data_IF_344923530370
#
_entry.id   IF_344923530370
#
_cell.length_a   1.000
_cell.length_b   1.000
_cell.length_c   1.000
_cell.angle_alpha   90.00
_cell.angle_beta   90.00
_cell.angle_gamma   90.00
#
_symmetry.space_group_name_H-M   'P 1'
#
loop_
_entity.id
_entity.type
_entity.pdbx_description
1 polymer ?
#
# COMPACT_ATOMS: atom_id res chain seq x y z
N UNK A 1 3.17 -26.01 -7.91
CA UNK A 1 2.82 -24.62 -7.59
C UNK A 1 1.62 -23.71 -8.12
N UNK A 2 1.24 -23.20 -7.11
CA UNK A 2 0.05 -22.11 -7.58
C UNK A 2 0.79 -20.35 -8.24
N UNK A 3 1.70 -19.98 -7.16
CA UNK A 3 2.43 -18.72 -7.03
C UNK A 3 3.96 -19.01 -6.93
N UNK A 4 4.30 -18.02 -8.38
CA UNK A 4 5.67 -17.48 -8.33
C UNK A 4 6.26 -15.99 -8.03
N UNK A 5 6.62 -15.64 -7.60
CA UNK A 5 7.61 -14.41 -7.36
C UNK A 5 8.88 -14.45 -8.58
N UNK A 6 8.90 -13.93 -9.40
CA UNK A 6 10.13 -14.27 -9.96
C UNK A 6 11.02 -13.14 -10.15
N UNK A 7 11.88 -13.61 -9.31
CA UNK A 7 13.32 -11.95 -8.94
C UNK A 7 14.15 -11.69 -10.12
N UNK A 8 15.11 -11.07 -10.43
CA UNK A 8 15.89 -10.73 -11.00
C UNK A 8 17.65 -9.54 -10.53
N UNK A 9 17.61 -10.16 -9.50
CA UNK A 9 18.70 -9.13 -8.82
C UNK A 9 20.23 -8.60 -9.45
N UNK A 10 19.97 -8.83 -10.66
CA UNK A 10 20.86 -8.68 -11.65
C UNK A 10 20.92 -6.99 -12.42
N UNK A 11 22.28 -5.96 -11.88
CA UNK A 11 22.08 -5.26 -13.00
C UNK A 11 22.46 -5.66 -14.58
N UNK A 12 22.07 -5.03 -15.73
CA UNK A 12 22.88 -5.11 -17.23
C UNK A 12 23.69 -4.65 -16.86
N UNK A 13 24.73 -4.33 -16.77
CA UNK A 13 26.17 -3.30 -16.99
C UNK A 13 26.62 -3.46 -18.35
N UNK A 14 26.81 -4.90 -18.88
CA UNK A 14 27.35 -5.22 -20.31
C UNK A 14 26.11 -5.12 -20.95
N UNK A 15 25.77 -3.70 -21.88
CA UNK A 15 24.59 -4.43 -23.06
C UNK A 15 25.23 -4.57 -24.02
N UNK A 16 25.67 -5.59 -24.36
CA UNK A 16 26.18 -6.87 -25.29
C UNK A 16 25.62 -7.64 -25.84
N UNK A 17 25.43 -7.66 -27.14
CA UNK A 17 25.19 -9.10 -27.58
C UNK A 17 26.50 -9.51 -28.48
N UNK A 18 26.81 -10.78 -28.37
CA UNK A 18 27.78 -11.56 -29.35
C UNK A 18 26.95 -11.77 -30.70
N UNK A 19 25.60 -11.65 -30.45
CA UNK A 19 24.94 -12.10 -31.70
C UNK A 19 23.93 -11.15 -32.55
N UNK A 20 24.67 -10.17 -32.05
CA UNK A 20 23.99 -8.55 -32.61
C UNK A 20 25.06 -7.97 -33.44
N UNK A 21 24.67 -7.59 -34.80
CA UNK A 21 25.93 -6.71 -35.66
C UNK A 21 25.99 -5.36 -34.72
N UNK A 22 27.17 -4.91 -35.29
CA UNK A 22 28.08 -3.81 -34.31
C UNK A 22 26.68 -2.40 -34.38
N UNK A 23 26.08 -2.54 -35.66
CA UNK A 23 25.18 -1.48 -35.55
C UNK A 23 24.11 -1.30 -35.07
N UNK A 24 23.55 -2.90 -34.01
CA UNK A 24 22.42 -3.26 -33.50
C UNK A 24 22.44 -3.42 -32.23
N UNK A 25 24.03 -2.91 -31.92
CA UNK A 25 24.43 -3.15 -30.20
C UNK A 25 23.16 -2.35 -29.67
N UNK A 26 22.84 -1.42 -29.52
CA UNK A 26 22.26 -0.38 -28.92
C UNK A 26 20.52 -0.76 -29.04
N UNK A 27 20.29 -1.98 -29.85
CA UNK A 27 19.22 -2.62 -29.35
C UNK A 27 19.02 -2.92 -28.08
N UNK A 28 19.77 -3.88 -27.32
CA UNK A 28 20.27 -4.91 -27.07
C UNK A 28 19.39 -4.86 -25.46
N UNK A 29 19.47 -3.86 -25.24
CA UNK A 29 18.12 -3.61 -24.09
C UNK A 29 16.84 -3.82 -23.99
N UNK A 30 16.48 -3.16 -25.67
CA UNK A 30 15.14 -3.84 -25.63
C UNK A 30 14.74 -5.13 -26.59
N UNK A 31 15.53 -5.54 -27.26
CA UNK A 31 15.60 -7.22 -27.48
C UNK A 31 15.64 -7.86 -26.03
N UNK A 32 16.59 -7.90 -25.32
CA UNK A 32 16.08 -8.57 -23.64
C UNK A 32 15.02 -8.53 -23.21
N UNK A 33 14.37 -7.22 -23.10
CA UNK A 33 13.11 -6.43 -22.73
C UNK A 33 11.79 -8.12 -23.53
N UNK A 34 12.00 -7.74 -24.81
CA UNK A 34 11.07 -8.54 -25.74
C UNK A 34 11.31 -10.05 -25.56
N UNK A 35 12.76 -10.68 -25.00
CA UNK A 35 13.33 -11.69 -24.90
C UNK A 35 12.55 -12.20 -23.64
N UNK A 36 12.57 -11.42 -22.54
CA UNK A 36 11.82 -11.78 -21.19
C UNK A 36 10.08 -11.46 -21.35
N UNK A 37 9.59 -11.25 -22.35
CA UNK A 37 8.17 -10.80 -22.67
C UNK A 37 7.46 -12.64 -23.07
N UNK A 38 8.44 -13.03 -24.20
CA UNK A 38 8.53 -14.14 -25.11
C UNK A 38 8.30 -15.26 -23.52
N UNK A 39 9.57 -14.99 -22.74
CA UNK A 39 9.39 -15.88 -21.84
C UNK A 39 8.48 -16.29 -20.95
N UNK A 40 7.87 -15.15 -20.49
CA UNK A 40 6.34 -14.66 -19.67
C UNK A 40 5.10 -15.66 -20.54
N UNK A 41 5.34 -15.08 -22.08
CA UNK A 41 4.09 -15.46 -22.62
C UNK A 41 4.18 -17.22 -22.36
N UNK A 42 5.33 -17.40 -23.15
CA UNK A 42 5.25 -18.96 -23.47
C UNK A 42 5.15 -19.37 -21.46
N UNK A 43 5.64 -19.19 -20.88
CA UNK A 43 5.31 -19.84 -19.10
C UNK A 43 3.56 -19.50 -19.05
N UNK A 44 3.15 -18.56 -19.32
CA UNK A 44 1.52 -18.42 -18.49
C UNK A 44 0.45 -18.89 -19.72
N UNK A 45 1.03 -19.53 -21.32
CA UNK A 45 0.28 -20.55 -21.64
C UNK A 45 0.64 -21.35 -21.22
N UNK A 46 1.46 -22.25 -20.94
CA UNK A 46 1.73 -23.32 -20.69
C UNK A 46 1.02 -23.74 -19.44
N UNK A 47 1.31 -22.86 -18.64
CA UNK A 47 1.06 -22.73 -16.88
C UNK A 47 -0.51 -22.16 -16.44
N UNK A 48 -1.69 -21.99 -17.07
CA UNK A 48 -2.20 -20.57 -17.23
C UNK A 48 -3.01 -20.49 -15.54
N UNK A 49 -2.81 -21.51 -14.56
CA UNK A 49 -3.59 -21.45 -13.21
C UNK A 49 -1.87 -21.30 -12.34
N UNK A 50 -1.34 -20.77 -12.77
CA UNK A 50 0.23 -20.46 -11.94
C UNK A 50 0.21 -18.73 -11.98
N UNK A 51 -0.17 -18.36 -10.96
CA UNK A 51 0.08 -16.70 -10.70
C UNK A 51 1.61 -16.44 -10.57
N UNK A 52 2.10 -15.14 -11.60
CA UNK A 52 3.53 -14.59 -11.64
C UNK A 52 3.09 -13.14 -11.39
N UNK A 53 4.49 -13.12 -9.97
CA UNK A 53 4.67 -11.65 -9.45
C UNK A 53 6.10 -10.86 -10.02
N UNK A 54 6.24 -9.83 -10.46
CA UNK A 54 7.32 -9.75 -11.01
C UNK A 54 8.30 -9.06 -9.89
N UNK A 55 9.62 -9.52 -10.00
CA UNK A 55 10.45 -8.40 -8.79
C UNK A 55 11.96 -8.53 -9.68
N UNK A 56 12.47 -7.47 -9.32
CA UNK A 56 13.81 -6.79 -9.89
C UNK A 56 14.18 -6.39 -9.04
N UNK A 57 15.06 -6.34 -7.73
CA UNK A 57 15.56 -5.67 -6.89
C UNK A 57 14.40 -4.92 -6.71
N UNK A 58 13.22 -5.06 -5.88
CA UNK A 58 11.91 -4.25 -6.03
C UNK A 58 11.19 -4.01 -7.53
N UNK A 59 11.50 -2.34 -7.54
CA UNK A 59 10.31 -2.45 -9.08
C UNK A 59 11.50 -2.29 -10.17
N UNK A 60 12.47 -2.77 -10.33
CA UNK A 60 13.55 -2.35 -11.68
C UNK A 60 13.11 -2.96 -13.05
N UNK A 61 11.88 -3.78 -12.66
CA UNK A 61 10.99 -4.11 -14.17
C UNK A 61 9.19 -4.14 -13.37
N UNK A 62 8.90 -2.87 -13.44
CA UNK A 62 7.98 -2.33 -12.48
C UNK A 62 7.25 -1.48 -14.37
N UNK A 63 7.00 -2.41 -14.99
CA UNK A 63 6.18 -1.74 -16.24
C UNK A 63 5.06 -2.58 -16.64
N UNK A 64 4.51 -1.48 -17.74
CA UNK A 64 3.09 -2.33 -18.04
C UNK A 64 3.32 -3.14 -18.80
N UNK A 65 4.03 -3.84 -19.60
CA UNK A 65 4.16 -4.36 -20.34
C UNK A 65 4.77 -6.16 -19.57
N UNK A 66 5.37 -6.03 -18.76
CA UNK A 66 5.91 -6.73 -17.62
C UNK A 66 4.16 -7.31 -16.52
N UNK A 67 3.15 -5.94 -16.55
CA UNK A 67 1.81 -6.21 -15.60
C UNK A 67 0.99 -6.96 -16.66
N UNK A 68 1.03 -7.23 -17.86
CA UNK A 68 0.54 -7.88 -18.89
C UNK A 68 0.65 -9.45 -18.44
N UNK A 69 1.77 -9.85 -18.07
CA UNK A 69 2.10 -11.24 -17.76
C UNK A 69 2.23 -11.75 -16.06
N UNK A 70 2.55 -10.67 -15.36
CA UNK A 70 2.62 -10.23 -13.36
C UNK A 70 1.59 -9.73 -13.29
N UNK A 71 0.73 -9.87 -12.96
CA UNK A 71 -0.48 -8.83 -12.70
C UNK A 71 -0.40 -7.90 -11.31
N UNK A 72 0.83 -8.58 -10.48
CA UNK A 72 1.69 -7.92 -9.51
C UNK A 72 3.17 -8.20 -9.14
N UNK A 73 3.74 -6.92 -8.98
CA UNK A 73 5.08 -6.52 -8.91
C UNK A 73 4.97 -6.07 -7.36
N UNK A 74 6.42 -6.63 -6.99
CA UNK A 74 6.96 -5.50 -5.62
C UNK A 74 7.84 -4.52 -6.35
N UNK A 75 7.22 -3.51 -5.65
CA UNK A 75 8.00 -2.23 -5.72
C UNK A 75 8.83 -1.48 -5.40
N UNK A 76 9.81 -2.01 -4.45
CA UNK A 76 10.59 -2.20 -3.75
C UNK A 76 11.26 -2.75 -2.79
N UNK A 77 12.85 -2.92 -2.60
CA UNK A 77 12.92 -3.87 -1.45
C UNK A 77 13.03 -3.35 -0.13
N UNK A 78 12.77 -2.25 0.15
CA UNK A 78 12.49 -1.61 1.04
C UNK A 78 11.78 -1.74 2.16
N UNK A 79 11.01 -2.40 3.19
CA UNK A 79 10.08 -2.75 3.97
C UNK A 79 9.92 -2.29 4.99
N UNK A 80 10.48 -1.16 4.96
CA UNK A 80 10.24 0.20 6.43
C UNK A 80 8.63 0.66 5.79
N UNK A 81 8.19 0.33 7.14
CA UNK A 81 6.53 0.85 6.46
C UNK A 81 6.09 2.48 6.21
N UNK A 82 7.51 3.42 6.82
CA UNK A 82 7.65 4.86 6.47
C UNK A 82 7.77 5.18 5.38
N UNK A 83 8.97 4.61 5.39
CA UNK A 83 9.58 4.74 3.30
C UNK A 83 8.28 3.94 2.68
N UNK A 84 7.71 2.94 2.69
CA UNK A 84 6.82 2.41 1.97
C UNK A 84 5.34 3.13 2.20
N UNK A 85 5.34 4.61 3.01
CA UNK A 85 4.10 5.32 2.63
C UNK A 85 4.79 6.49 1.19
N UNK A 86 6.11 6.54 1.42
CA UNK A 86 6.49 7.28 0.36
C UNK A 86 6.52 6.85 -1.01
N UNK A 87 6.85 5.66 -0.63
CA UNK A 87 7.47 4.25 -2.18
C UNK A 87 5.84 3.84 -2.71
N UNK A 88 4.82 3.56 -1.88
CA UNK A 88 3.27 3.25 -2.30
C UNK A 88 2.53 4.60 -3.24
N UNK A 89 2.64 5.50 -1.90
CA UNK A 89 2.19 7.16 -2.36
C UNK A 89 2.46 7.41 -4.19
N UNK A 90 4.11 7.09 -4.21
CA UNK A 90 5.06 8.18 -5.72
C UNK A 90 4.21 6.45 -6.71
N UNK A 91 4.54 5.39 -6.48
CA UNK A 91 4.23 4.57 -7.14
C UNK A 91 2.12 4.11 -7.56
N UNK A 92 1.28 5.43 -6.99
CA UNK A 92 -0.22 5.18 -7.13
C UNK A 92 -0.20 6.07 -8.01
N UNK A 93 0.94 7.13 -8.59
CA UNK A 93 0.93 7.95 -9.59
C UNK A 93 0.94 7.80 -11.24
N UNK A 94 1.24 6.01 -11.06
CA UNK A 94 1.33 5.73 -12.37
C UNK A 94 0.37 3.95 -12.27
N UNK A 95 0.30 3.46 -11.00
CA UNK A 95 -0.27 1.74 -10.82
C UNK A 95 -1.24 2.08 -9.92
N UNK A 96 -2.58 1.01 -10.02
CA UNK A 96 -3.18 0.31 -9.07
C UNK A 96 -2.93 0.28 -7.62
N UNK A 97 -3.57 0.25 -6.74
CA UNK A 97 -3.36 -0.37 -5.63
C UNK A 97 -3.06 -2.08 -5.73
N UNK A 98 -3.66 -2.92 -6.77
CA UNK A 98 -3.88 -4.01 -7.00
C UNK A 98 -2.50 -4.48 -7.32
N UNK A 99 -1.78 -3.77 -8.23
CA UNK A 99 -0.70 -3.79 -8.81
C UNK A 99 0.43 -4.13 -8.22
N UNK A 100 0.95 -3.80 -6.57
CA UNK A 100 1.81 -3.70 -6.07
C UNK A 100 1.58 -4.67 -4.96
N UNK A 101 2.75 -5.37 -4.21
CA UNK A 101 2.68 -6.34 -3.39
C UNK A 101 3.20 -4.70 -1.93
N UNK A 102 2.33 -5.25 -0.63
CA UNK A 102 2.92 -4.72 0.40
C UNK A 102 2.84 -5.65 1.53
N UNK A 103 3.87 -5.42 2.45
CA UNK A 103 3.97 -6.67 3.39
C UNK A 103 4.27 -5.43 4.47
N UNK A 104 3.57 -6.66 6.00
CA UNK A 104 4.26 -6.36 7.42
C UNK A 104 5.42 -6.70 7.39
N UNK A 105 6.45 -6.09 7.56
CA UNK A 105 7.79 -6.68 7.39
C UNK A 105 8.18 -6.63 9.30
N UNK A 106 9.49 -7.40 9.75
CA UNK A 106 9.99 -7.40 11.10
C UNK A 106 10.08 -6.30 11.53
N UNK A 107 10.45 -6.18 12.57
CA UNK A 107 11.24 -4.76 13.21
C UNK A 107 12.39 -5.25 14.58
N UNK A 108 13.32 -4.44 14.58
CA UNK A 108 13.84 -3.65 13.98
C UNK A 108 13.82 -3.61 12.47
N UNK A 109 13.49 -2.79 11.78
CA UNK A 109 13.60 -2.83 10.26
C UNK A 109 15.15 -2.94 9.77
N UNK A 110 15.46 -3.99 8.81
CA UNK A 110 16.61 -4.56 8.88
C UNK A 110 17.57 -3.58 7.73
N UNK A 111 16.96 -2.50 7.09
CA UNK A 111 17.05 -1.49 6.08
C UNK A 111 17.85 0.12 6.77
N UNK A 112 16.98 0.42 8.00
CA UNK A 112 16.81 1.08 8.87
C UNK A 112 16.73 1.67 9.82
N UNK A 113 16.47 0.30 10.76
CA UNK A 113 16.74 0.01 12.05
C UNK A 113 15.82 0.65 12.49
N UNK A 114 14.41 0.73 11.79
CA UNK A 114 13.30 1.71 12.85
C UNK A 114 12.42 0.81 12.83
N UNK A 115 11.80 1.36 14.49
CA UNK A 115 10.36 0.72 14.71
C UNK A 115 9.73 1.00 15.09
N UNK A 116 8.20 0.56 14.42
CA UNK A 116 7.25 0.89 13.97
C UNK A 116 6.21 -0.28 14.73
N UNK A 117 5.25 0.00 15.05
CA UNK A 117 4.07 -0.80 15.22
C UNK A 117 3.54 -1.89 14.63
N UNK A 118 3.19 -2.98 15.16
CA UNK A 118 2.38 -4.02 14.13
C UNK A 118 1.24 -3.61 13.44
N UNK A 119 0.51 -2.33 14.31
CA UNK A 119 -0.72 -1.96 13.99
C UNK A 119 -0.49 -0.72 12.41
N UNK A 120 0.80 0.38 12.52
CA UNK A 120 1.13 1.15 11.39
C UNK A 120 1.48 0.61 10.15
N UNK A 121 2.44 -0.61 10.83
CA UNK A 121 2.62 -1.37 9.61
C UNK A 121 1.55 -1.89 8.77
N UNK A 122 0.97 -2.58 9.29
CA UNK A 122 -0.78 -3.34 8.83
C UNK A 122 -1.54 -2.27 8.11
N UNK A 123 -1.35 -0.93 8.84
CA UNK A 123 -2.34 -0.08 8.02
C UNK A 123 -1.74 0.30 6.71
N UNK A 124 -0.38 0.58 6.61
CA UNK A 124 0.36 1.05 5.51
C UNK A 124 0.48 0.18 4.31
N UNK A 125 0.68 -1.44 4.38
CA UNK A 125 0.41 -2.51 3.97
C UNK A 125 -1.32 -2.63 3.47
N UNK A 126 -2.13 -2.71 3.69
CA UNK A 126 -3.67 -2.76 3.28
C UNK A 126 -3.75 -1.59 1.53
N UNK A 127 -3.11 -1.17 1.50
CA UNK A 127 -3.19 -0.58 0.13
C UNK A 127 -2.34 -1.32 -0.79
N UNK A 128 -2.29 -2.63 -0.90
CA UNK A 128 -1.66 -3.50 -1.84
C UNK A 128 -2.10 -4.78 -2.05
N UNK A 129 -1.25 -5.43 -2.53
CA UNK A 129 -1.30 -6.86 -1.95
C UNK A 129 -0.77 -7.65 -0.67
N UNK A 130 -1.53 -7.41 0.15
CA UNK A 130 -0.89 -7.94 1.16
C UNK A 130 -0.40 -8.63 1.98
N UNK A 131 0.50 -8.86 2.66
CA UNK A 131 1.22 -10.12 3.41
C UNK A 131 2.37 -9.78 4.38
N UNK A 132 2.80 -10.52 5.00
CA UNK A 132 3.49 -10.48 6.05
C UNK A 132 5.06 -10.77 4.98
N UNK A 133 6.08 -10.20 5.97
CA UNK A 133 7.38 -10.50 5.48
C UNK A 133 8.32 -10.43 7.20
N UNK A 134 8.00 -11.55 7.32
CA UNK A 134 8.92 -11.80 9.26
C UNK A 134 8.85 -13.34 9.81
N UNK A 135 9.72 -13.62 10.62
CA UNK A 135 9.22 -14.94 11.48
C UNK A 135 7.97 -15.16 12.29
N UNK A 136 6.77 -15.49 11.67
CA UNK A 136 6.03 -15.50 12.32
C UNK A 136 6.31 -16.62 14.19
N UNK A 137 7.33 -17.11 14.14
CA UNK A 137 7.58 -18.32 15.44
C UNK A 137 8.37 -17.33 16.43
N UNK A 138 8.97 -15.81 15.82
CA UNK A 138 9.53 -15.02 16.98
C UNK A 138 8.05 -14.13 17.75
N UNK A 139 7.42 -14.07 17.24
CA UNK A 139 6.56 -13.29 17.27
C UNK A 139 5.52 -13.83 18.97
N UNK A 140 5.53 -12.88 19.60
CA UNK A 140 4.40 -12.70 21.00
C UNK A 140 3.07 -13.06 20.81
N UNK A 141 2.17 -14.12 21.27
CA UNK A 141 1.24 -14.14 21.49
C UNK A 141 0.67 -13.37 20.89
N UNK A 142 0.77 -11.92 21.82
CA UNK A 142 -0.76 -10.98 21.37
C UNK A 142 -0.32 -10.12 19.94
N UNK A 143 1.11 -10.26 19.77
CA UNK A 143 1.17 -9.72 18.05
C UNK A 143 0.77 -10.60 17.29
N UNK A 144 0.68 -12.27 17.22
CA UNK A 144 -0.17 -13.45 16.78
C UNK A 144 -1.53 -13.09 16.82
N UNK A 145 -2.22 -12.85 17.91
CA UNK A 145 -3.59 -12.74 17.89
C UNK A 145 -3.58 -11.42 16.63
N UNK A 146 -2.53 -10.31 16.61
CA UNK A 146 -3.24 -9.57 16.35
C UNK A 146 -3.22 -9.58 14.87
N UNK A 147 -2.16 -10.28 14.40
CA UNK A 147 -2.23 -10.75 13.01
C UNK A 147 -3.20 -11.37 12.51
N UNK A 148 -3.54 -12.30 12.95
CA UNK A 148 -5.34 -12.46 13.26
C UNK A 148 -6.35 -11.68 12.77
N UNK A 149 -6.12 -11.05 13.19
CA UNK A 149 -7.33 -9.90 13.21
C UNK A 149 -7.10 -9.03 11.92
N UNK A 150 -5.53 -8.39 11.60
CA UNK A 150 -5.25 -8.17 10.26
C UNK A 150 -5.45 -9.09 8.99
N UNK A 151 -5.43 -10.38 9.32
CA UNK A 151 -6.12 -11.26 7.98
C UNK A 151 -7.37 -10.80 7.77
N UNK A 152 -8.03 -11.15 9.00
CA UNK A 152 -9.47 -11.33 8.81
C UNK A 152 -9.92 -10.07 8.36
N UNK A 153 -9.43 -8.98 8.82
CA UNK A 153 -9.79 -7.38 7.84
C UNK A 153 -9.50 -7.05 7.13
N UNK A 154 -8.33 -7.61 6.57
CA UNK A 154 -7.81 -7.35 5.16
C UNK A 154 -8.78 -8.40 4.25
N UNK A 155 -9.17 -9.97 4.65
CA UNK A 155 -10.11 -10.28 4.17
C UNK A 155 -11.44 -10.12 4.09
N UNK A 156 -12.11 -9.58 4.79
CA UNK A 156 -13.27 -8.54 4.87
C UNK A 156 -13.39 -7.52 3.27
N UNK A 157 -12.30 -6.81 3.45
CA UNK A 157 -12.26 -5.29 2.53
C UNK A 157 -10.87 -5.48 1.16
N UNK A 158 -10.28 -6.62 1.63
CA UNK A 158 -9.39 -6.19 0.21
C UNK A 158 -10.21 -6.22 -1.20
N UNK A 159 -11.61 -6.40 -1.67
CA UNK A 159 -11.92 -6.15 -2.78
C UNK A 159 -11.98 -4.51 -2.92
N UNK A 160 -12.19 -4.03 -1.30
CA UNK A 160 -12.89 -2.87 -1.86
C UNK A 160 -11.35 -1.78 -2.12
N UNK A 161 -9.91 -2.34 -1.28
CA UNK A 161 -8.65 -2.08 -1.05
C UNK A 161 -7.93 -2.14 -2.61
N UNK A 162 -8.43 -3.36 -3.16
CA UNK A 162 -7.78 -3.77 -4.72
C UNK A 162 -8.51 -2.77 -5.98
N UNK A 163 -10.06 -2.76 -5.82
CA UNK A 163 -10.73 -2.88 -7.10
C UNK A 163 -11.37 -1.13 -6.29
N UNK A 164 -11.63 -0.71 -5.23
CA UNK A 164 -11.91 0.36 -4.99
C UNK A 164 -11.60 1.51 -5.46
N UNK A 165 -12.45 2.92 -5.86
CA UNK A 165 -11.72 4.03 -6.64
C UNK A 165 -10.55 4.66 -5.39
N UNK A 166 -9.27 4.38 -5.89
CA UNK A 166 -8.01 5.03 -4.59
C UNK A 166 -8.28 6.64 -4.82
N UNK A 167 -7.80 7.19 -3.80
CA UNK A 167 -7.43 8.37 -3.52
C UNK A 167 -6.51 8.78 -2.44
N UNK A 168 -5.69 10.00 -3.15
CA UNK A 168 -4.46 10.54 -2.49
C UNK A 168 -5.43 11.97 -2.27
N UNK A 169 -5.20 11.92 -0.58
CA UNK A 169 -5.71 12.99 0.23
C UNK A 169 -4.77 13.88 0.46
N UNK A 170 -3.99 13.65 1.10
CA UNK A 170 -2.34 14.58 1.57
C UNK A 170 -1.40 13.69 0.61
N UNK A 171 -0.33 14.60 0.30
CA UNK A 171 0.74 14.14 -0.64
C UNK A 171 1.67 14.68 0.03
N UNK A 172 2.95 13.98 0.01
CA UNK A 172 4.39 15.03 0.22
C UNK A 172 5.03 16.54 -0.20
N UNK A 173 3.99 16.83 -1.60
CA UNK A 173 4.34 17.92 -2.08
C UNK A 173 3.54 19.24 -1.05
N UNK A 174 2.35 18.51 -0.62
CA UNK A 174 2.06 19.12 0.74
C UNK A 174 2.24 19.44 2.02
N UNK A 175 3.10 18.16 2.75
CA UNK A 175 3.51 17.81 3.56
C UNK A 175 4.10 16.75 3.61
N UNK A 176 5.28 17.14 4.11
CA UNK A 176 6.52 15.43 4.47
C UNK A 176 6.58 14.96 5.39
N UNK A 177 5.34 15.17 6.60
CA UNK A 177 4.94 14.92 7.35
C UNK A 177 3.83 14.18 8.01
N UNK A 178 2.85 14.31 7.34
CA UNK A 178 1.50 13.46 6.76
C UNK A 178 0.62 13.03 5.30
N UNK A 179 0.47 11.87 5.79
CA UNK A 179 -0.10 11.42 4.22
C UNK A 179 -1.48 10.64 4.43
N UNK A 180 -2.41 10.83 3.10
CA UNK A 180 -3.83 10.07 3.47
C UNK A 180 -3.98 9.50 2.04
N UNK A 181 -4.71 8.43 2.40
CA UNK A 181 -4.90 7.53 1.00
C UNK A 181 -6.45 7.27 2.03
N UNK A 182 -7.21 6.62 0.92
CA UNK A 182 -8.56 6.26 0.25
C UNK A 182 -8.70 5.84 -0.44
N UNK A 183 -9.95 4.39 -0.23
CA UNK A 183 -10.10 4.23 -1.01
C UNK A 183 -11.82 3.90 -1.04
N UNK A 184 -13.03 3.95 -2.11
CA UNK A 184 -14.36 3.94 -1.82
C UNK A 184 -14.82 2.97 -2.80
N UNK A 185 -15.85 2.14 -2.41
CA UNK A 185 -16.20 1.45 -3.38
C UNK A 185 -17.14 1.84 -4.02
N UNK A 186 -17.20 0.92 -5.05
CA UNK A 186 -18.05 1.66 -6.64
C UNK A 186 -19.73 1.89 -6.57
N UNK A 187 -20.31 1.21 -6.06
CA UNK A 187 -21.95 2.05 -4.86
C UNK A 187 -21.54 3.02 -4.01
N UNK A 188 -20.31 3.18 -3.30
CA UNK A 188 -20.36 4.78 -2.71
C UNK A 188 -20.71 4.00 -1.03
N UNK A 189 -20.87 2.72 -0.77
CA UNK A 189 -21.57 2.03 0.11
C UNK A 189 -20.70 2.14 1.34
N UNK A 190 -19.63 1.76 1.06
CA UNK A 190 -18.21 1.76 1.83
C UNK A 190 -16.88 2.71 1.46
N UNK A 191 -16.30 3.36 2.30
CA UNK A 191 -14.99 3.91 2.09
C UNK A 191 -14.06 3.62 3.62
N UNK A 192 -12.97 2.96 2.82
CA UNK A 192 -11.56 3.28 4.34
C UNK A 192 -10.70 3.89 3.39
N UNK A 193 -10.71 4.91 5.00
CA UNK A 193 -9.23 5.92 4.81
C UNK A 193 -8.73 5.56 5.89
N UNK A 194 -7.19 6.38 5.45
CA UNK A 194 -5.62 6.51 6.39
C UNK A 194 -5.20 7.48 6.19
N UNK A 195 -5.12 8.17 8.02
CA UNK A 195 -3.82 9.39 8.02
C UNK A 195 -2.83 8.58 8.61
N UNK A 196 -1.68 9.13 7.99
CA UNK A 196 -0.13 8.75 8.31
C UNK A 196 0.41 9.90 8.89
N UNK A 197 0.77 9.73 10.17
CA UNK A 197 1.61 10.64 10.55
C UNK A 197 3.25 10.24 11.44
N UNK A 198 4.41 10.97 10.68
CA UNK A 198 5.20 10.52 10.22
C UNK A 198 6.04 11.16 11.81
N UNK A 199 6.48 11.98 12.16
CA UNK A 199 6.32 12.71 13.32
C UNK A 199 5.25 13.77 14.40
N UNK A 200 4.95 13.40 15.42
CA UNK A 200 4.52 14.17 16.29
C UNK A 200 4.80 15.68 16.30
N UNK A 201 3.90 16.95 16.14
CA UNK A 201 4.33 17.81 16.90
C UNK A 201 4.18 18.29 18.31
N UNK A 202 4.60 19.21 18.62
CA UNK A 202 4.59 19.93 20.12
C UNK A 202 3.03 20.81 20.07
N UNK A 203 1.94 20.88 20.79
CA UNK A 203 0.55 21.16 21.34
C UNK A 203 -0.03 21.34 19.38
N UNK A 204 -0.20 20.21 19.05
CA UNK A 204 -1.07 19.34 17.29
C UNK A 204 -2.34 20.77 17.59
N UNK A 205 -2.47 21.28 16.26
CA UNK A 205 -3.83 21.95 16.04
C UNK A 205 -5.13 20.57 16.31
N UNK A 206 -6.07 21.36 15.62
CA UNK A 206 -7.08 19.97 15.75
C UNK A 206 -7.05 19.72 14.19
N UNK A 207 -7.62 18.26 14.00
CA UNK A 207 -6.97 17.42 12.93
C UNK A 207 -8.40 17.57 12.21
N UNK A 208 -8.85 17.60 10.80
CA UNK A 208 -9.76 17.26 10.71
C UNK A 208 -9.11 16.42 8.97
N UNK A 209 -10.16 15.07 8.87
CA UNK A 209 -9.75 14.28 7.64
C UNK A 209 -10.92 14.37 6.60
N UNK A 210 -10.59 14.62 5.38
CA UNK A 210 -11.30 15.50 4.68
C UNK A 210 -11.48 14.12 3.29
N UNK A 211 -12.63 13.19 3.72
CA UNK A 211 -12.92 12.22 2.78
C UNK A 211 -13.47 12.81 1.28
N UNK A 212 -12.83 11.69 0.07
CA UNK A 212 -13.27 12.20 -1.37
C UNK A 212 -14.06 10.90 -2.13
N UNK A 213 -14.87 11.55 -2.81
CA UNK A 213 -15.91 10.45 -3.65
C UNK A 213 -16.99 9.51 -3.37
N UNK A 214 -16.86 10.01 -2.13
CA UNK A 214 -18.67 9.89 -1.22
C UNK A 214 -19.81 10.24 -1.88
N UNK A 215 -21.02 9.57 -1.64
CA UNK A 215 -22.02 10.36 -2.12
C UNK A 215 -22.81 11.39 -1.41
N UNK A 216 -22.59 12.96 -1.85
CA UNK A 216 -23.13 13.83 -1.10
C UNK A 216 -24.33 13.90 -0.45
N UNK A 217 -25.71 13.42 -0.96
CA UNK A 217 -26.85 13.54 -0.75
C UNK A 217 -26.98 12.31 0.79
N UNK A 218 -25.76 10.96 0.63
CA UNK A 218 -26.00 10.08 1.00
C UNK A 218 -25.57 10.04 2.73
N UNK A 219 -25.96 9.18 3.95
CA UNK A 219 -25.63 9.36 5.05
C UNK A 219 -24.61 8.52 5.85
N UNK A 220 -23.67 8.54 6.16
CA UNK A 220 -22.42 7.87 7.25
C UNK A 220 -22.45 7.63 8.44
N UNK A 221 -21.92 6.62 8.59
CA UNK A 221 -21.47 6.61 9.83
C UNK A 221 -20.08 6.19 9.88
N UNK A 222 -19.26 6.56 10.88
CA UNK A 222 -17.75 6.45 10.37
C UNK A 222 -17.32 5.58 12.40
N UNK A 223 -16.35 4.63 11.99
CA UNK A 223 -16.02 3.27 12.83
C UNK A 223 -17.00 3.01 13.52
N UNK A 224 -18.47 2.69 13.00
CA UNK A 224 -19.37 1.68 13.79
C UNK A 224 -19.78 2.85 14.87
N UNK A 225 -19.80 4.29 14.57
CA UNK A 225 -20.00 5.22 15.65
C UNK A 225 -21.83 5.60 15.51
N UNK A 226 -22.22 6.21 16.58
CA UNK A 226 -23.45 6.73 16.24
C UNK A 226 -24.09 8.19 15.74
N UNK A 227 -22.85 8.38 15.81
CA UNK A 227 -22.87 10.02 14.93
C UNK A 227 -23.38 9.41 13.12
N UNK A 228 -24.07 10.28 12.65
CA UNK A 228 -24.61 10.16 11.50
C UNK A 228 -24.17 11.38 10.40
N UNK A 229 -23.24 11.68 9.51
CA UNK A 229 -22.82 12.81 8.86
C UNK A 229 -23.47 12.43 7.13
N UNK A 230 -23.68 13.50 6.48
CA UNK A 230 -24.15 13.76 5.30
C UNK A 230 -22.80 13.43 4.38
N UNK A 231 -22.19 12.67 3.53
CA UNK A 231 -21.37 12.65 2.71
C UNK A 231 -20.59 13.66 1.95
N UNK A 232 -21.57 15.44 1.86
CA UNK A 232 -21.00 16.51 1.90
C UNK A 232 -20.60 17.09 2.80
N UNK A 233 -20.78 16.80 4.22
CA UNK A 233 -19.91 17.09 5.37
C UNK A 233 -18.56 16.78 5.99
N UNK A 234 -18.79 15.36 5.39
CA UNK A 234 -17.79 14.38 5.67
C UNK A 234 -16.23 14.80 4.76
N UNK A 235 -16.72 15.50 3.14
CA UNK A 235 -16.10 15.92 2.49
C UNK A 235 -15.52 17.29 1.80
N UNK A 236 -16.63 17.99 3.21
CA UNK A 236 -15.93 19.37 2.92
C UNK A 236 -16.03 20.28 4.18
N UNK A 237 -16.73 19.70 5.11
CA UNK A 237 -16.17 20.14 7.04
C UNK A 237 -15.16 18.84 7.24
N UNK A 238 -15.01 17.75 7.03
CA UNK A 238 -14.15 16.96 7.12
C UNK A 238 -14.46 16.09 8.59
N UNK A 239 -13.89 14.57 8.76
CA UNK A 239 -14.14 14.49 10.01
C UNK A 239 -13.07 14.93 11.35
N UNK A 240 -14.06 15.19 12.46
CA UNK A 240 -12.65 15.35 13.26
C UNK A 240 -11.83 14.50 13.91
N UNK A 241 -10.91 14.25 13.93
CA UNK A 241 -9.92 13.17 14.19
C UNK A 241 -9.79 13.68 16.00
N UNK A 242 -10.53 12.31 16.72
CA UNK A 242 -10.27 13.10 18.50
C UNK A 242 -9.07 12.70 18.30
N UNK A 243 -8.17 13.52 19.13
CA UNK A 243 -6.62 13.66 19.54
C UNK A 243 -7.01 13.61 21.32
N UNK A 244 -6.43 13.35 22.18
CA UNK A 244 -6.23 13.45 23.46
C UNK A 244 -4.97 14.61 23.82
N UNK A 245 -5.13 15.67 24.06
CA UNK A 245 -4.47 17.02 23.93
C UNK A 245 -3.21 16.96 24.95
N UNK A 246 -3.59 16.11 26.21
CA UNK A 246 -2.87 16.11 27.44
C UNK A 246 -2.53 14.65 27.87
N UNK A 247 -1.37 14.50 27.75
CA UNK A 247 -1.11 13.37 28.24
C UNK A 247 -1.03 12.98 30.19
N UNK A 248 -1.70 13.50 30.81
CA UNK A 248 -2.21 13.58 32.00
C UNK A 248 -3.28 13.63 32.04
N UNK A 249 -4.32 13.32 30.98
CA UNK A 249 -5.43 12.67 30.94
C UNK A 249 -5.59 11.23 29.60
N UNK A 250 -4.87 11.18 29.03
CA UNK A 250 -4.96 9.87 28.87
C UNK A 250 -3.49 9.36 28.06
N UNK A 251 -2.84 8.24 29.06
CA UNK A 251 -1.88 7.47 28.30
C UNK A 251 -1.69 7.29 26.96
N UNK A 252 -2.35 7.24 26.20
CA UNK A 252 -2.47 7.09 24.67
C UNK A 252 -3.00 7.97 23.83
N UNK A 253 -1.45 8.70 23.76
CA UNK A 253 -1.36 10.26 23.04
C UNK A 253 -0.50 9.15 21.86
N UNK A 254 -1.17 9.15 20.38
CA UNK A 254 0.08 8.37 19.68
C UNK A 254 1.41 9.01 19.67
N UNK A 255 2.10 7.67 19.54
CA UNK A 255 3.70 8.11 19.36
C UNK A 255 3.88 8.57 17.76
N UNK A 256 5.12 8.73 17.30
CA UNK A 256 5.61 8.67 16.08
C UNK A 256 5.23 7.67 15.27
N UNK A 257 5.31 7.85 13.76
CA UNK A 257 5.08 6.76 13.10
C UNK A 257 3.78 6.31 13.10
N UNK A 258 2.69 6.95 13.43
CA UNK A 258 1.33 6.76 13.91
C UNK A 258 0.47 6.64 12.52
N UNK A 259 -0.60 5.84 12.56
CA UNK A 259 -1.85 5.67 11.61
C UNK A 259 -3.35 5.69 12.13
N UNK A 260 -4.07 6.79 11.28
CA UNK A 260 -5.29 6.67 11.94
C UNK A 260 -6.41 5.83 10.83
N UNK A 261 -7.10 5.24 10.92
CA UNK A 261 -7.67 4.39 10.30
C UNK A 261 -9.76 4.73 10.29
N UNK A 262 -10.37 5.19 9.28
CA UNK A 262 -11.52 5.87 9.36
C UNK A 262 -12.60 4.29 8.42
N UNK A 263 -13.56 3.90 8.89
CA UNK A 263 -14.20 2.91 8.24
C UNK A 263 -15.43 3.93 7.79
N UNK A 264 -15.94 3.91 6.82
CA UNK A 264 -17.37 4.69 6.30
C UNK A 264 -18.06 4.06 6.04
N UNK A 265 -19.16 3.26 6.43
CA UNK A 265 -20.31 2.70 5.97
C UNK A 265 -21.83 3.67 5.83
N UNK A 266 -22.46 3.50 4.36
CA UNK A 266 -23.72 4.23 4.35
C UNK A 266 -25.21 3.13 5.41
N UNK A 267 -25.62 4.22 6.26
CA UNK A 267 -26.76 3.83 6.69
C UNK A 267 -28.16 4.20 5.95
N UNK A 268 -28.50 4.66 4.78
CA UNK A 268 -29.46 4.90 3.94
C UNK A 268 -29.34 4.44 2.90
#
# INVERSE_FOLDING_TARGET
>A
LDYIKWDMNRNITEMYGADLPADQQLEFSHRYILGVYDLYDRLTKAFPDVLFESCASGGGRFDLGMMYYAPQAWCSDDTDAIERIKIQDGTSYGYTPSMWGAHVSAVPNDQVGRLTSIDTRAKVAYFGAFGYELDVTELSDEEQATIKQQVAFYKQYRKLFQFGTFYRLETPDTSDNVYGWETVSPDKQTAIGMRYQILNGANPAYIRYYFKGLDPERHYTVNDGSEVFSGAELMNAGYFVPRVMNRLQSPKVPSDFHADMFIVKAVD
#
